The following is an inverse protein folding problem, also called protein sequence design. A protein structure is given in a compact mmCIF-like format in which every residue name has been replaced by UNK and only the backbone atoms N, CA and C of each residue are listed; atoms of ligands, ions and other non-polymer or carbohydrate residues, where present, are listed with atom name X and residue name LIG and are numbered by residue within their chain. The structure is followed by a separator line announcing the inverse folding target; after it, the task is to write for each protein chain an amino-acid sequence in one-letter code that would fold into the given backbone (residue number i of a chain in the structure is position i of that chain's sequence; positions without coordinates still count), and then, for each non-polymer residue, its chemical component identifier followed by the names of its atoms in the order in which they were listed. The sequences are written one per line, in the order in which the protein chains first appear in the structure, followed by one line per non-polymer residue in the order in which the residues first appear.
data_IF_927787526254
#
_entry.id   IF_927787526254
#
_cell.length_a   1.000
_cell.length_b   1.000
_cell.length_c   1.000
_cell.angle_alpha   90.00
_cell.angle_beta   90.00
_cell.angle_gamma   90.00
#
_symmetry.space_group_name_H-M   'P 1'
#
loop_
_entity.id
_entity.type
_entity.pdbx_description
1 polymer ?
#
# COMPACT_ATOMS: atom_id res chain seq x y z
N UNK A 1 -6.51 -27.02 25.23
CA UNK A 1 -4.98 -27.10 24.93
C UNK A 1 -4.97 -27.01 23.46
N UNK A 2 -4.37 -26.72 22.53
CA UNK A 2 -3.95 -26.31 20.91
C UNK A 2 -3.26 -27.09 20.64
N UNK A 3 -4.32 -28.90 20.37
CA UNK A 3 -3.80 -30.04 20.27
C UNK A 3 -3.50 -30.82 19.13
N UNK A 4 -3.44 -29.88 18.21
CA UNK A 4 -2.53 -29.94 16.83
C UNK A 4 -2.45 -28.85 16.18
N UNK A 5 -1.38 -28.41 15.24
CA UNK A 5 -1.41 -27.57 14.49
C UNK A 5 -1.78 -26.10 14.59
N UNK A 6 -1.37 -25.55 16.19
CA UNK A 6 -1.71 -24.32 16.05
C UNK A 6 -0.53 -23.61 15.57
N UNK A 7 -0.59 -22.31 15.22
CA UNK A 7 0.01 -21.20 15.14
C UNK A 7 0.13 -19.76 15.88
N UNK A 8 1.50 -19.56 15.81
CA UNK A 8 1.64 -18.36 17.11
C UNK A 8 1.71 -16.59 15.90
N UNK A 9 1.13 -16.28 16.21
CA UNK A 9 1.22 -14.74 15.60
C UNK A 9 0.72 -13.45 16.63
N UNK A 10 1.95 -12.31 17.14
CA UNK A 10 2.31 -11.77 17.41
C UNK A 10 2.51 -11.96 19.26
N UNK A 11 2.58 -13.08 19.28
CA UNK A 11 2.55 -13.99 20.96
C UNK A 11 1.40 -14.39 21.12
N UNK A 12 0.63 -14.55 20.54
CA UNK A 12 -0.65 -15.26 20.51
C UNK A 12 -0.81 -16.39 20.14
N UNK A 13 -1.74 -17.49 20.60
CA UNK A 13 -1.90 -18.59 19.93
C UNK A 13 -3.16 -18.31 19.59
N UNK A 14 -3.53 -19.53 18.16
CA UNK A 14 -4.25 -19.36 16.93
C UNK A 14 -4.54 -20.18 16.58
N UNK A 15 -5.85 -21.18 16.97
CA UNK A 15 -6.05 -22.11 15.66
C UNK A 15 -5.78 -21.92 13.96
N UNK A 16 -5.09 -22.95 13.41
CA UNK A 16 -4.34 -22.51 11.65
C UNK A 16 -5.97 -22.19 11.25
N UNK A 17 -7.28 -22.85 11.32
CA UNK A 17 -8.39 -23.16 10.92
C UNK A 17 -8.90 -21.73 11.02
N UNK A 18 -8.69 -20.49 12.06
CA UNK A 18 -9.24 -19.39 12.18
C UNK A 18 -8.61 -18.47 11.74
N UNK A 19 -7.01 -18.45 11.57
CA UNK A 19 -6.59 -17.54 11.15
C UNK A 19 -6.59 -17.39 9.67
N UNK A 20 -7.81 -17.13 9.19
CA UNK A 20 -8.01 -16.96 7.90
C UNK A 20 -8.21 -15.47 7.47
N UNK A 21 -8.55 -15.12 6.25
CA UNK A 21 -8.74 -14.12 5.68
C UNK A 21 -10.23 -13.47 5.75
N UNK A 22 -10.28 -11.90 6.38
CA UNK A 22 -11.65 -11.79 6.39
C UNK A 22 -12.43 -11.56 5.39
N UNK A 23 -12.08 -11.24 4.40
CA UNK A 23 -12.88 -11.50 2.91
C UNK A 23 -13.39 -12.49 2.60
N UNK A 24 -12.11 -13.34 2.63
CA UNK A 24 -12.12 -14.70 1.44
C UNK A 24 -12.00 -16.21 2.57
N UNK A 25 -12.08 -16.16 3.61
CA UNK A 25 -11.53 -16.82 4.29
C UNK A 25 -10.32 -18.26 4.32
N UNK A 26 -9.75 -17.84 3.09
CA UNK A 26 -8.33 -18.40 3.01
C UNK A 26 -7.76 -18.13 4.07
N UNK A 27 -7.26 -20.04 4.25
CA UNK A 27 -5.93 -19.99 5.31
C UNK A 27 -5.22 -19.56 5.58
N UNK A 28 -4.38 -18.16 5.96
CA UNK A 28 -3.07 -17.26 6.31
C UNK A 28 -2.57 -18.50 6.92
N UNK A 29 -2.22 -19.21 7.55
CA UNK A 29 -1.05 -20.15 8.11
C UNK A 29 -0.10 -20.46 6.73
N UNK A 30 1.25 -19.66 6.91
CA UNK A 30 2.17 -19.88 5.93
C UNK A 30 2.03 -19.30 4.79
N UNK A 31 1.19 -17.94 4.83
CA UNK A 31 0.91 -17.58 3.48
C UNK A 31 1.17 -16.00 4.13
N UNK A 32 1.56 -15.29 2.68
CA UNK A 32 1.98 -13.58 2.83
C UNK A 32 0.71 -13.37 3.36
N UNK A 33 0.48 -12.37 4.12
CA UNK A 33 -0.73 -11.88 4.66
C UNK A 33 -0.75 -10.07 5.33
N UNK A 34 -1.43 -9.40 5.54
CA UNK A 34 -1.47 -7.87 6.46
C UNK A 34 -2.21 -8.25 7.36
N UNK A 35 -2.13 -6.91 8.28
CA UNK A 35 -3.28 -6.62 9.58
C UNK A 35 -3.45 -5.56 8.99
N UNK A 36 -4.89 -5.20 9.10
CA UNK A 36 -5.25 -3.48 9.24
C UNK A 36 -6.22 -3.36 9.83
N UNK A 37 -6.36 -2.58 11.00
CA UNK A 37 -7.72 -2.65 12.36
C UNK A 37 -7.51 -3.38 12.95
N UNK A 38 -6.58 -4.57 13.17
CA UNK A 38 -7.21 -5.81 13.85
C UNK A 38 -7.62 -6.87 13.04
N UNK A 39 -7.51 -6.76 11.56
CA UNK A 39 -8.24 -7.51 10.88
C UNK A 39 -7.12 -7.78 9.59
N UNK A 40 -7.21 -9.62 9.34
CA UNK A 40 -6.56 -9.84 8.79
C UNK A 40 -6.87 -10.52 7.11
N UNK A 41 -5.99 -10.08 6.09
CA UNK A 41 -5.96 -9.70 4.84
C UNK A 41 -4.75 -10.70 3.83
N UNK A 42 -5.33 -11.59 3.10
CA UNK A 42 -4.56 -11.93 2.20
C UNK A 42 -4.22 -11.46 1.30
N UNK A 43 -2.89 -11.49 0.47
CA UNK A 43 -2.57 -10.10 -0.57
C UNK A 43 -3.34 -9.79 -1.57
N UNK A 44 -4.29 -10.42 -2.05
CA UNK A 44 -5.16 -10.38 -3.09
C UNK A 44 -6.61 -9.45 -2.61
N UNK A 45 -6.92 -9.81 -1.33
CA UNK A 45 -8.04 -9.31 -0.86
C UNK A 45 -7.59 -7.67 -0.56
N UNK A 46 -6.22 -8.13 0.04
CA UNK A 46 -6.01 -6.22 0.64
C UNK A 46 -5.49 -5.53 -0.75
N UNK A 47 -5.02 -6.04 -1.49
CA UNK A 47 -4.38 -5.61 -3.31
C UNK A 47 -6.02 -4.93 -3.58
N UNK A 48 -6.73 -5.63 -3.78
CA UNK A 48 -8.03 -4.94 -4.37
C UNK A 48 -9.35 -4.59 -3.41
N UNK A 49 -9.42 -4.47 -2.41
CA UNK A 49 -10.61 -4.01 -1.65
C UNK A 49 -10.22 -2.93 -0.58
N UNK A 50 -8.68 -3.11 -0.11
CA UNK A 50 -8.45 -2.41 1.40
C UNK A 50 -6.88 -1.50 0.77
N UNK A 51 -6.12 -1.86 0.27
CA UNK A 51 -5.25 -0.87 -0.20
C UNK A 51 -5.59 0.04 -0.75
N UNK A 52 -4.68 1.09 -0.65
CA UNK A 52 -5.07 2.63 -1.16
C UNK A 52 -4.29 2.56 -2.31
N UNK A 53 -5.04 3.39 -3.34
CA UNK A 53 -4.62 3.50 -4.83
C UNK A 53 -3.73 4.51 -4.87
N UNK A 54 -2.65 4.33 -6.06
CA UNK A 54 -1.51 5.35 -6.11
C UNK A 54 -2.43 6.20 -6.52
N UNK A 55 -2.41 7.61 -6.75
CA UNK A 55 -3.36 8.94 -8.12
C UNK A 55 -2.55 8.66 -8.55
N UNK A 56 -0.96 8.66 -9.31
CA UNK A 56 -0.39 8.90 -10.42
C UNK A 56 -0.63 7.28 -11.59
N UNK A 57 -0.55 5.92 -10.86
CA UNK A 57 -0.44 5.07 -11.65
C UNK A 57 -1.82 4.33 -11.78
N UNK A 58 -2.69 4.30 -10.73
CA UNK A 58 -3.65 3.81 -10.06
C UNK A 58 -3.66 2.28 -9.81
N UNK A 59 -2.42 1.85 -9.70
CA UNK A 59 -2.29 0.57 -8.69
C UNK A 59 -2.34 0.80 -7.30
N UNK A 60 -2.61 -0.33 -6.60
CA UNK A 60 -2.34 -0.20 -5.03
C UNK A 60 -1.04 -0.18 -4.59
N UNK A 61 -1.23 0.76 -3.69
CA UNK A 61 0.15 0.81 -2.85
C UNK A 61 -0.01 -0.40 -1.85
N UNK A 62 1.38 -1.25 -1.79
CA UNK A 62 1.28 -1.98 -1.30
C UNK A 62 2.62 -2.48 -0.47
N UNK A 63 2.97 -2.81 0.95
CA UNK A 63 4.22 -3.35 1.56
C UNK A 63 4.70 -4.78 0.42
N UNK A 64 3.93 -5.14 -0.31
CA UNK A 64 4.55 -6.54 -0.38
C UNK A 64 4.94 -6.06 -1.78
N UNK A 65 5.06 -5.11 -2.51
CA UNK A 65 5.60 -5.32 -4.03
C UNK A 65 6.60 -3.75 -3.73
N UNK A 66 6.93 -3.06 -5.27
CA UNK A 66 8.13 -2.44 -5.47
C UNK A 66 7.48 -0.66 -5.19
N UNK A 67 8.06 0.45 -4.21
CA UNK A 67 7.63 1.17 -3.80
C UNK A 67 7.31 0.80 -2.36
N UNK A 68 8.32 0.53 -1.13
CA UNK A 68 7.54 0.86 0.08
C UNK A 68 6.87 2.47 0.85
N UNK A 69 8.15 3.09 -0.12
CA UNK A 69 7.67 4.66 0.37
C UNK A 69 6.66 5.46 -0.71
N UNK A 70 5.80 6.38 0.60
CA UNK A 70 4.87 6.33 -0.13
C UNK A 70 4.56 8.00 -0.22
N UNK A 71 4.51 9.22 -0.71
CA UNK A 71 3.79 10.13 -0.82
C UNK A 71 2.57 10.47 -0.58
N UNK A 72 2.00 11.26 0.45
CA UNK A 72 1.05 11.16 0.94
C UNK A 72 0.64 13.34 0.67
N UNK A 73 -0.64 13.36 -0.08
CA UNK A 73 -0.53 15.12 -0.01
C UNK A 73 -2.21 15.10 -0.59
N UNK A 74 -2.64 15.78 0.41
CA UNK A 74 -4.07 16.19 -0.25
C UNK A 74 -4.96 15.37 -0.14
N UNK A 75 -5.03 14.24 0.43
CA UNK A 75 -5.88 13.14 0.73
C UNK A 75 -5.40 12.19 -0.29
N UNK A 76 -4.86 12.39 -1.16
CA UNK A 76 -4.04 11.53 -2.63
C UNK A 76 -2.62 11.00 -1.50
N UNK A 77 -2.42 9.77 -2.44
CA UNK A 77 -1.48 8.90 -2.26
C UNK A 77 -0.78 8.47 -3.39
N UNK A 78 0.45 8.46 -3.85
CA UNK A 78 1.54 8.16 -4.78
C UNK A 78 2.82 6.83 -3.79
N UNK A 79 3.16 5.91 -4.76
CA UNK A 79 4.14 5.51 -4.93
C UNK A 79 5.56 6.50 -4.70
N UNK A 80 6.67 6.50 -4.30
CA UNK A 80 7.13 7.27 -4.33
C UNK A 80 8.24 7.57 -6.09
N UNK A 81 8.06 6.41 -6.56
CA UNK A 81 8.39 6.85 -8.08
C UNK A 81 7.72 7.23 -8.91
N UNK A 82 6.24 7.10 -8.41
CA UNK A 82 5.03 7.57 -9.14
C UNK A 82 4.96 9.38 -9.23
N UNK A 83 5.39 9.55 -8.06
CA UNK A 83 5.79 10.99 -7.48
C UNK A 83 6.43 11.85 -8.66
N UNK A 84 6.39 12.03 -9.74
CA UNK A 84 7.38 12.94 -10.65
C UNK A 84 6.97 13.87 -11.19
N UNK A 85 7.83 15.06 -11.86
CA UNK A 85 7.03 16.05 -12.55
C UNK A 85 6.41 15.49 -13.85
N UNK A 86 5.18 15.97 -14.18
CA UNK A 86 4.94 15.70 -15.53
C UNK A 86 5.72 15.73 -16.85
N UNK A 87 6.56 16.85 -16.87
CA UNK A 87 7.16 17.35 -18.26
C UNK A 87 8.25 17.26 -18.22
N UNK A 88 9.84 17.07 -16.98
CA UNK A 88 10.84 16.23 -17.18
C UNK A 88 10.97 15.33 -16.14
N UNK A 89 9.92 14.60 -15.92
CA UNK A 89 9.90 12.78 -15.27
C UNK A 89 10.94 13.12 -13.47
N UNK A 90 11.27 14.20 -13.18
CA UNK A 90 12.37 14.32 -11.87
C UNK A 90 11.35 13.87 -10.65
N UNK A 91 11.74 12.78 -10.10
CA UNK A 91 11.06 12.39 -9.03
C UNK A 91 11.00 13.93 -7.91
N UNK A 92 10.12 14.10 -7.40
CA UNK A 92 9.86 14.86 -6.37
C UNK A 92 9.40 14.48 -5.12
N UNK A 93 10.05 13.42 -4.55
CA UNK A 93 9.58 12.54 -3.44
C UNK A 93 10.52 13.51 -2.87
N UNK A 94 10.09 14.07 -1.69
CA UNK A 94 10.72 14.82 -0.43
C UNK A 94 11.33 16.33 -0.84
N UNK A 95 10.83 16.45 -2.29
CA UNK A 95 11.38 18.19 -2.64
C UNK A 95 10.00 18.94 -3.03
N UNK A 96 10.63 20.01 -3.54
CA UNK A 96 9.62 21.22 -3.45
C UNK A 96 8.68 21.04 -4.91
N UNK A 97 7.41 20.95 -5.03
CA UNK A 97 6.58 21.40 -6.06
C UNK A 97 5.49 22.12 -5.91
N UNK A 98 4.82 22.00 -7.41
CA UNK A 98 3.84 22.53 -7.73
C UNK A 98 2.52 21.52 -8.46
N UNK A 99 1.32 21.87 -7.91
CA UNK A 99 -0.14 21.30 -8.26
C UNK A 99 -0.45 22.11 -9.49
N UNK A 100 -0.67 22.01 -10.46
CA UNK A 100 -1.38 22.38 -11.54
C UNK A 100 -2.26 21.44 -12.06
N UNK A 101 -3.42 22.01 -12.01
CA UNK A 101 -4.85 21.08 -11.64
C UNK A 101 -4.24 19.62 -11.16
N UNK A 102 -4.61 18.35 -11.73
CA UNK A 102 -4.43 17.33 -11.51
C UNK A 102 -2.96 16.74 -11.66
N UNK A 103 -1.80 17.52 -11.74
CA UNK A 103 -0.53 16.95 -12.01
C UNK A 103 0.72 17.53 -11.33
N UNK A 104 1.59 16.85 -11.24
CA UNK A 104 2.54 17.45 -10.50
C UNK A 104 3.49 17.82 -11.18
N UNK A 105 4.24 18.90 -11.03
CA UNK A 105 5.32 19.67 -11.52
C UNK A 105 6.58 20.18 -10.74
N UNK A 106 7.95 20.44 -11.19
CA UNK A 106 9.00 20.78 -10.53
C UNK A 106 8.96 22.28 -10.34
N UNK A 107 8.98 22.78 -9.54
CA UNK A 107 8.78 24.34 -9.75
C UNK A 107 9.73 25.35 -11.24
N UNK A 108 10.89 24.47 -11.73
CA UNK A 108 11.45 25.25 -12.87
C UNK A 108 10.42 24.63 -14.47
N UNK A 109 9.81 23.41 -14.34
CA UNK A 109 8.94 23.29 -15.54
C UNK A 109 7.38 23.91 -14.72
N UNK A 110 7.00 24.48 -13.88
CA UNK A 110 5.96 25.43 -13.29
C UNK A 110 5.72 26.53 -14.01
N UNK A 111 6.98 27.28 -13.62
CA UNK A 111 7.15 28.54 -14.38
C UNK A 111 7.41 28.81 -15.92
N UNK A 112 7.21 27.57 -16.59
CA UNK A 112 7.13 27.79 -17.81
C UNK A 112 5.54 27.32 -18.63
N UNK A 113 4.64 27.01 -17.65
CA UNK A 113 3.02 26.55 -17.93
C UNK A 113 2.63 27.97 -17.74
#
# INVERSE_FOLDING_TARGET
AITTGGITYQDQPWHAECFVCVTCSKKLAGQRFTAVEDQYYCVDCYKNFVAKKCAGCKNPITGFGKGSSVVAYEGQSWHDYCFHCKKCSVNLANKRFVFHGEQVYCPDCAKKL
#
